data_IF_615087799186
#
_entry.id   IF_615087799186
#
_cell.length_a   1.000
_cell.length_b   1.000
_cell.length_c   1.000
_cell.angle_alpha   90.00
_cell.angle_beta   90.00
_cell.angle_gamma   90.00
#
_symmetry.space_group_name_H-M   'P 1'
#
loop_
_entity.id
_entity.type
_entity.pdbx_description
1 polymer ?
#
# COMPACT_ATOMS: atom_id res chain seq x y z
N UNK A 1 94.34 68.06 57.53
CA UNK A 1 94.92 69.10 56.76
C UNK A 1 94.54 69.48 55.43
N UNK A 2 93.05 68.90 54.43
CA UNK A 2 92.02 69.99 54.83
C UNK A 2 91.69 70.48 54.06
N UNK A 3 90.76 70.28 52.91
CA UNK A 3 89.99 70.99 51.54
C UNK A 3 88.95 70.47 51.65
N UNK A 4 88.05 70.78 52.32
CA UNK A 4 86.49 71.11 52.23
C UNK A 4 86.44 72.35 50.80
N UNK A 5 86.20 71.31 49.72
CA UNK A 5 85.64 72.50 48.49
C UNK A 5 84.47 72.61 48.82
N UNK A 6 84.42 74.10 49.27
CA UNK A 6 83.18 74.57 49.59
C UNK A 6 83.06 75.03 48.04
N UNK A 7 81.73 75.09 47.41
CA UNK A 7 80.85 75.38 46.49
C UNK A 7 80.58 77.40 46.48
N UNK A 8 81.25 77.81 47.71
CA UNK A 8 80.96 79.29 47.67
C UNK A 8 79.21 79.23 47.91
N UNK A 9 78.65 78.77 47.93
CA UNK A 9 77.00 79.18 48.20
C UNK A 9 77.10 79.35 49.85
N UNK A 10 75.87 79.83 50.58
CA UNK A 10 75.77 79.95 52.01
C UNK A 10 74.84 78.91 52.12
N UNK A 11 74.83 78.49 53.47
CA UNK A 11 73.60 78.02 53.94
C UNK A 11 72.33 78.37 53.51
N UNK A 12 71.98 79.93 53.60
CA UNK A 12 70.94 79.91 52.99
C UNK A 12 70.19 79.71 51.61
N UNK A 13 71.55 80.19 51.09
CA UNK A 13 71.09 79.92 49.64
C UNK A 13 70.80 78.17 49.23
N UNK A 14 71.48 77.48 49.82
CA UNK A 14 71.03 75.96 49.27
C UNK A 14 69.72 75.48 50.35
N UNK A 15 69.52 76.42 51.11
CA UNK A 15 67.54 76.26 51.51
C UNK A 15 66.68 77.10 50.83
N UNK A 16 67.03 77.78 50.01
CA UNK A 16 66.12 78.16 49.04
C UNK A 16 66.16 77.98 47.76
N UNK A 17 67.14 77.45 47.35
CA UNK A 17 67.87 76.46 46.05
C UNK A 17 66.31 75.23 46.41
N UNK A 18 66.97 74.62 47.31
CA UNK A 18 66.06 73.45 48.02
C UNK A 18 64.75 73.85 48.25
N UNK A 19 64.26 74.67 48.84
CA UNK A 19 62.71 75.19 48.90
C UNK A 19 62.23 75.31 47.21
N UNK A 20 62.83 76.22 46.35
CA UNK A 20 62.38 76.30 44.99
C UNK A 20 62.19 74.76 44.18
N UNK A 21 63.33 73.97 44.30
CA UNK A 21 63.16 72.65 43.99
C UNK A 21 61.62 71.93 44.16
N UNK A 22 61.90 72.00 45.39
CA UNK A 22 60.26 71.26 46.14
C UNK A 22 59.15 72.25 45.46
N UNK A 23 59.16 73.58 45.85
CA UNK A 23 58.06 74.30 45.17
C UNK A 23 57.72 73.51 43.71
N UNK A 24 59.01 74.05 42.68
CA UNK A 24 58.89 73.03 41.44
C UNK A 24 58.01 71.76 41.33
N UNK A 25 59.06 70.99 42.13
CA UNK A 25 58.76 69.53 41.71
C UNK A 25 57.09 68.85 42.13
N UNK A 26 56.80 70.08 43.38
CA UNK A 26 55.52 70.52 44.09
C UNK A 26 54.04 70.67 43.11
N UNK A 27 55.02 71.28 42.41
CA UNK A 27 53.96 71.78 41.07
C UNK A 27 54.15 71.01 39.65
N UNK A 28 54.99 70.80 39.52
CA UNK A 28 55.15 69.40 38.31
C UNK A 28 54.04 68.22 38.63
N UNK A 29 54.59 67.85 39.78
CA UNK A 29 53.46 66.91 40.11
C UNK A 29 51.90 66.91 40.33
N UNK A 30 52.07 68.60 40.39
CA UNK A 30 50.19 68.55 40.47
C UNK A 30 49.89 68.74 38.98
N UNK A 31 50.86 69.17 37.89
CA UNK A 31 50.07 68.77 36.50
C UNK A 31 49.91 67.83 36.13
N UNK A 32 51.36 66.90 36.42
CA UNK A 32 51.61 65.61 35.89
C UNK A 32 50.13 64.70 36.45
N UNK A 33 49.52 64.99 37.57
CA UNK A 33 48.66 64.05 38.09
C UNK A 33 47.21 64.89 37.83
N UNK A 34 46.89 65.98 37.31
CA UNK A 34 45.77 66.83 36.23
C UNK A 34 46.18 66.34 34.60
N UNK A 35 46.90 66.06 34.55
CA UNK A 35 47.40 65.33 33.22
C UNK A 35 46.83 64.05 33.23
N UNK A 36 47.57 63.02 33.85
CA UNK A 36 47.10 61.94 34.32
C UNK A 36 46.06 61.68 34.04
N UNK A 37 45.04 62.16 35.31
CA UNK A 37 43.69 61.87 35.38
C UNK A 37 42.86 62.80 34.40
N UNK A 38 43.33 63.15 33.36
CA UNK A 38 42.95 63.99 32.17
C UNK A 38 42.53 62.64 30.80
N UNK A 39 43.94 62.14 30.73
CA UNK A 39 44.19 60.96 30.21
C UNK A 39 43.59 59.53 30.24
N UNK A 40 43.66 59.70 31.46
CA UNK A 40 42.96 58.52 31.64
C UNK A 40 40.99 58.35 32.12
N UNK A 41 40.56 59.48 31.68
CA UNK A 41 39.47 59.97 31.24
C UNK A 41 39.47 59.81 30.12
N UNK A 42 39.93 60.54 29.05
CA UNK A 42 39.68 60.27 27.95
C UNK A 42 40.09 58.43 27.40
N UNK A 43 40.99 57.90 27.75
CA UNK A 43 41.44 56.52 27.63
C UNK A 43 39.77 55.68 28.24
N UNK A 44 39.22 56.20 28.93
CA UNK A 44 38.12 55.26 29.77
C UNK A 44 36.76 55.85 28.38
N UNK A 45 37.11 56.97 27.82
CA UNK A 45 35.77 57.05 27.27
C UNK A 45 36.11 56.87 25.85
N UNK A 46 37.13 56.66 25.35
CA UNK A 46 37.31 55.86 23.95
C UNK A 46 37.38 54.28 24.03
N UNK A 47 37.54 53.95 25.15
CA UNK A 47 37.40 52.20 26.13
C UNK A 47 36.09 51.76 25.33
N UNK A 48 35.32 52.44 26.31
CA UNK A 48 33.68 52.51 26.62
C UNK A 48 33.40 52.46 25.15
N UNK A 49 33.73 53.68 24.35
CA UNK A 49 33.35 53.78 22.82
C UNK A 49 33.53 52.46 21.97
N UNK A 50 34.27 52.15 21.74
CA UNK A 50 35.08 50.62 21.07
C UNK A 50 34.21 49.44 21.51
N UNK A 51 34.03 49.52 22.88
CA UNK A 51 33.18 48.18 23.63
C UNK A 51 31.67 48.71 23.18
N UNK A 52 31.38 49.19 23.29
CA UNK A 52 30.25 49.79 22.87
C UNK A 52 29.01 49.70 21.12
N UNK A 53 30.45 50.09 20.43
CA UNK A 53 30.67 49.69 18.94
C UNK A 53 30.91 47.90 18.72
N UNK A 54 31.71 47.28 19.66
CA UNK A 54 32.34 45.68 19.45
C UNK A 54 30.59 45.33 19.84
N UNK A 55 29.94 45.45 21.01
CA UNK A 55 28.56 44.23 21.48
C UNK A 55 27.58 44.95 20.60
N UNK A 56 27.84 45.96 20.19
CA UNK A 56 26.77 46.35 18.84
C UNK A 56 26.53 45.38 17.53
N UNK A 57 28.07 45.28 17.21
CA UNK A 57 28.53 44.53 15.96
C UNK A 57 28.08 42.96 15.90
N UNK A 58 28.06 42.48 17.19
CA UNK A 58 28.11 41.35 17.95
C UNK A 58 26.45 40.87 18.26
N UNK A 59 25.79 42.12 18.97
CA UNK A 59 24.70 41.84 18.55
C UNK A 59 23.78 41.49 17.34
N UNK A 60 24.30 42.10 16.21
CA UNK A 60 23.48 42.55 14.99
C UNK A 60 24.15 41.09 14.40
N UNK A 61 25.38 40.86 14.62
CA UNK A 61 25.86 39.18 14.23
C UNK A 61 25.18 38.09 14.52
N UNK A 62 24.83 37.87 15.66
CA UNK A 62 23.74 37.44 16.05
C UNK A 62 22.91 36.72 16.33
N UNK A 63 22.16 38.65 16.00
CA UNK A 63 20.39 38.26 15.09
C UNK A 63 20.79 37.84 13.89
N UNK A 64 21.13 38.23 13.18
CA UNK A 64 21.42 37.80 12.17
C UNK A 64 21.59 35.55 11.73
N UNK A 65 22.94 35.76 12.27
CA UNK A 65 22.75 34.52 13.18
C UNK A 65 21.29 33.14 13.36
N UNK A 66 21.02 34.19 14.21
CA UNK A 66 19.30 33.34 14.66
C UNK A 66 18.45 33.28 13.59
N UNK A 67 17.98 34.52 12.99
CA UNK A 67 17.19 34.44 11.37
C UNK A 67 17.42 33.39 10.42
N UNK A 68 19.09 32.80 10.72
CA UNK A 68 19.53 32.59 9.62
C UNK A 68 19.49 31.05 9.78
N UNK A 69 19.37 30.08 11.40
CA UNK A 69 19.01 29.39 12.17
C UNK A 69 17.88 29.45 11.89
N UNK A 70 16.87 29.95 12.36
CA UNK A 70 15.42 29.66 12.52
C UNK A 70 14.82 29.35 10.84
N UNK A 71 15.32 30.14 10.03
CA UNK A 71 14.93 29.90 8.31
C UNK A 71 15.70 28.34 8.07
N UNK A 72 16.78 27.78 8.36
CA UNK A 72 17.58 26.26 8.33
C UNK A 72 16.51 25.59 9.04
N UNK A 73 15.68 25.52 10.17
CA UNK A 73 14.85 24.76 11.22
C UNK A 73 13.66 24.73 10.44
N UNK A 74 13.28 25.91 9.81
CA UNK A 74 12.07 25.72 9.33
C UNK A 74 12.14 25.10 7.91
N UNK A 75 12.79 24.64 7.13
CA UNK A 75 13.24 24.58 6.16
C UNK A 75 13.29 22.75 6.96
N UNK A 76 14.19 22.70 7.30
CA UNK A 76 14.30 21.00 7.65
C UNK A 76 12.72 20.76 8.26
N UNK A 77 12.06 21.35 9.60
CA UNK A 77 10.76 20.63 10.13
C UNK A 77 9.93 20.67 8.86
N UNK A 78 10.06 21.68 7.64
CA UNK A 78 8.91 21.30 6.30
C UNK A 78 9.56 20.04 5.34
N UNK A 79 11.07 19.92 5.51
CA UNK A 79 10.82 18.56 4.58
C UNK A 79 10.96 17.51 5.78
N UNK A 80 11.24 16.95 6.74
CA UNK A 80 11.39 15.99 7.98
C UNK A 80 9.75 15.93 8.05
N UNK A 81 8.56 16.90 7.71
CA UNK A 81 6.97 16.69 8.17
C UNK A 81 6.48 16.54 6.27
N UNK A 82 7.19 16.75 4.99
CA UNK A 82 6.73 16.09 3.97
C UNK A 82 7.17 14.74 4.09
N UNK A 83 7.87 14.17 4.40
CA UNK A 83 8.81 12.64 4.19
C UNK A 83 7.99 12.11 5.43
N UNK A 84 7.69 12.53 6.59
CA UNK A 84 6.68 11.81 7.32
C UNK A 84 5.60 11.70 6.98
N UNK A 85 4.76 12.23 6.26
CA UNK A 85 3.64 12.46 5.32
C UNK A 85 3.89 11.21 4.33
N UNK A 86 4.94 11.40 3.47
CA UNK A 86 4.80 10.38 2.46
C UNK A 86 5.15 8.97 2.65
N UNK A 87 6.08 8.74 4.14
CA UNK A 87 6.00 7.33 4.57
C UNK A 87 4.50 6.80 5.06
N UNK A 88 3.84 7.69 5.50
CA UNK A 88 2.56 8.18 5.94
C UNK A 88 1.48 7.27 4.68
N UNK A 89 1.36 8.06 3.32
CA UNK A 89 0.62 7.80 2.68
C UNK A 89 1.41 6.72 1.89
N UNK A 90 2.30 6.45 1.60
CA UNK A 90 3.29 5.29 1.25
C UNK A 90 2.77 3.48 2.30
N UNK A 91 1.78 3.82 3.19
CA UNK A 91 1.07 2.24 3.91
C UNK A 91 -0.02 2.47 2.44
N UNK A 92 -0.25 1.04 2.36
CA UNK A 92 -0.93 -0.01 1.53
C UNK A 92 -2.36 0.56 1.68
N UNK A 93 -2.62 0.59 3.05
CA UNK A 93 -3.92 1.15 3.78
C UNK A 93 -4.35 2.67 3.90
N UNK A 94 -3.23 3.44 3.47
CA UNK A 94 -3.68 4.96 3.55
C UNK A 94 -4.24 5.66 3.39
N UNK A 95 -5.14 6.40 3.19
CA UNK A 95 -6.18 7.02 3.06
C UNK A 95 -5.90 7.75 1.23
N UNK A 96 -4.85 8.01 1.02
CA UNK A 96 -4.26 8.65 0.27
C UNK A 96 -4.12 7.67 -1.23
N UNK A 97 -3.68 6.56 -0.93
CA UNK A 97 -3.08 5.51 -1.55
C UNK A 97 -4.64 4.43 -2.04
N UNK A 98 -5.96 4.39 -0.97
CA UNK A 98 -7.22 4.44 -1.18
C UNK A 98 -7.65 5.10 -1.76
N UNK A 99 -7.86 6.15 -2.14
CA UNK A 99 -7.89 7.16 -3.04
C UNK A 99 -7.60 6.96 -4.77
N UNK A 100 -6.15 7.44 -4.50
CA UNK A 100 -5.35 6.92 -5.89
C UNK A 100 -5.88 5.74 -6.37
N UNK A 101 -5.86 4.06 -5.56
CA UNK A 101 -6.97 3.19 -5.68
C UNK A 101 -7.98 3.37 -6.73
N UNK A 102 -8.99 3.73 -5.89
CA UNK A 102 -10.38 3.74 -6.44
C UNK A 102 -10.22 4.86 -7.36
N UNK A 103 -9.70 5.98 -7.49
CA UNK A 103 -9.59 6.63 -8.30
C UNK A 103 -9.04 5.99 -10.21
N UNK A 104 -7.81 4.76 -10.28
CA UNK A 104 -7.42 3.70 -11.23
C UNK A 104 -9.19 2.94 -11.47
N UNK A 105 -9.33 2.38 -10.37
CA UNK A 105 -10.25 1.22 -10.82
C UNK A 105 -11.47 2.06 -11.21
N UNK A 106 -11.97 3.03 -10.59
CA UNK A 106 -13.04 3.77 -11.21
C UNK A 106 -12.71 4.12 -13.16
N UNK A 107 -11.50 4.25 -13.31
CA UNK A 107 -11.07 4.51 -14.79
C UNK A 107 -11.28 3.53 -15.71
N UNK A 108 -10.90 2.48 -15.03
CA UNK A 108 -10.54 1.08 -15.52
C UNK A 108 -12.18 0.24 -15.64
N UNK A 109 -12.79 -0.04 -15.06
CA UNK A 109 -13.84 -0.37 -14.51
C UNK A 109 -15.16 -0.79 -15.37
N UNK A 110 -14.81 0.04 -16.54
CA UNK A 110 -15.81 0.00 -17.86
C UNK A 110 -15.42 -0.84 -18.57
N UNK A 111 -14.33 -1.27 -18.74
CA UNK A 111 -13.40 -1.96 -19.55
C UNK A 111 -13.11 -3.22 -18.91
N UNK A 112 -12.81 -2.99 -18.07
CA UNK A 112 -12.27 -4.46 -17.40
C UNK A 112 -13.61 -5.36 -16.57
N UNK A 113 -14.66 -4.54 -15.76
CA UNK A 113 -15.97 -5.62 -15.44
C UNK A 113 -16.48 -6.50 -16.53
N UNK A 114 -16.83 -5.54 -18.08
CA UNK A 114 -17.59 -6.40 -18.84
C UNK A 114 -16.30 -7.50 -19.42
N UNK A 115 -15.33 -7.37 -19.25
CA UNK A 115 -14.02 -8.33 -19.80
C UNK A 115 -14.10 -9.49 -19.13
N UNK A 116 -13.79 -9.31 -17.75
CA UNK A 116 -13.96 -9.82 -16.23
C UNK A 116 -15.15 -10.81 -16.48
N UNK A 117 -16.00 -10.87 -16.38
CA UNK A 117 -18.02 -11.03 -16.67
C UNK A 117 -17.70 -11.76 -17.77
N UNK A 118 -17.29 -11.37 -19.34
CA UNK A 118 -17.56 -12.50 -20.00
C UNK A 118 -16.57 -13.16 -20.29
N UNK A 119 -15.14 -12.67 -19.54
CA UNK A 119 -13.81 -14.27 -19.18
C UNK A 119 -15.05 -15.30 -18.32
N UNK A 120 -15.40 -14.81 -17.20
CA UNK A 120 -16.31 -15.44 -16.38
C UNK A 120 -17.34 -16.74 -16.50
N UNK A 121 -18.26 -16.12 -17.85
CA UNK A 121 -19.50 -16.91 -18.96
C UNK A 121 -18.28 -18.01 -19.36
N UNK A 122 -17.65 -17.18 -19.94
CA UNK A 122 -17.06 -18.16 -21.14
C UNK A 122 -16.32 -19.38 -20.26
N UNK A 123 -16.17 -19.28 -19.26
CA UNK A 123 -15.36 -20.20 -18.43
C UNK A 123 -16.04 -21.42 -17.86
N UNK A 124 -17.28 -20.60 -17.59
CA UNK A 124 -18.70 -21.41 -17.24
C UNK A 124 -18.92 -22.24 -18.35
N UNK A 125 -19.54 -21.83 -19.45
CA UNK A 125 -19.43 -22.59 -20.73
C UNK A 125 -18.78 -23.69 -20.79
N UNK A 126 -17.59 -23.17 -20.92
CA UNK A 126 -16.52 -24.78 -21.03
C UNK A 126 -16.56 -25.71 -20.13
N UNK A 127 -16.98 -25.45 -18.69
CA UNK A 127 -17.02 -26.37 -17.88
C UNK A 127 -18.44 -27.26 -18.10
N UNK A 128 -19.24 -26.53 -18.53
CA UNK A 128 -20.67 -26.99 -18.81
C UNK A 128 -20.69 -28.19 -20.18
N UNK A 129 -19.77 -27.52 -21.01
CA UNK A 129 -19.81 -28.43 -22.25
C UNK A 129 -19.35 -29.94 -22.45
N UNK A 130 -17.76 -29.56 -20.58
CA UNK A 130 -16.86 -30.62 -20.68
C UNK A 130 -17.93 -31.68 -19.65
N UNK A 131 -18.79 -31.33 -19.41
CA UNK A 131 -19.81 -32.07 -18.12
C UNK A 131 -20.86 -32.39 -19.17
N UNK A 132 -21.36 -32.01 -20.07
CA UNK A 132 -22.26 -32.37 -21.23
C UNK A 132 -21.22 -33.46 -22.42
N UNK A 133 -20.33 -33.36 -22.71
CA UNK A 133 -19.68 -34.26 -23.26
C UNK A 133 -19.37 -35.49 -22.55
N UNK A 134 -18.60 -35.86 -21.08
CA UNK A 134 -18.97 -36.67 -20.05
C UNK A 134 -20.38 -37.24 -20.40
N UNK A 135 -21.12 -36.58 -19.72
CA UNK A 135 -22.49 -37.51 -19.72
C UNK A 135 -23.05 -37.58 -21.04
N UNK A 136 -22.35 -37.27 -22.45
CA UNK A 136 -22.74 -38.39 -23.86
C UNK A 136 -24.15 -36.94 -24.16
N UNK A 137 -24.30 -36.00 -23.55
CA UNK A 137 -25.71 -35.18 -24.14
C UNK A 137 -25.36 -33.65 -24.29
N UNK A 138 -25.61 -33.13 -25.19
CA UNK A 138 -25.74 -31.35 -25.49
C UNK A 138 -25.85 -30.66 -24.42
N UNK A 139 -25.15 -29.57 -24.63
CA UNK A 139 -24.93 -28.36 -23.23
C UNK A 139 -26.30 -28.26 -23.08
N UNK A 140 -27.02 -27.83 -23.65
CA UNK A 140 -28.64 -27.20 -23.82
C UNK A 140 -29.21 -28.43 -23.46
N UNK A 141 -29.47 -29.54 -23.42
CA UNK A 141 -30.09 -30.28 -22.91
C UNK A 141 -29.86 -30.29 -21.25
N UNK A 142 -28.57 -30.35 -20.62
CA UNK A 142 -28.14 -30.10 -19.71
C UNK A 142 -28.53 -29.02 -19.10
N UNK A 143 -28.84 -27.90 -19.29
CA UNK A 143 -29.32 -26.62 -18.86
C UNK A 143 -30.78 -27.07 -18.28
N UNK A 144 -31.60 -27.66 -18.84
CA UNK A 144 -33.00 -27.82 -18.59
C UNK A 144 -33.09 -28.84 -17.22
N UNK A 145 -31.80 -29.66 -16.80
CA UNK A 145 -31.52 -30.16 -15.16
C UNK A 145 -30.85 -29.51 -14.53
N UNK A 146 -31.14 -29.46 -12.71
CA UNK A 146 -30.17 -29.31 -12.06
C UNK A 146 -30.37 -30.20 -10.91
N UNK A 147 -29.14 -29.83 -10.12
CA UNK A 147 -28.33 -30.86 -9.04
C UNK A 147 -27.61 -31.72 -9.13
N UNK A 148 -27.42 -32.85 -8.24
CA UNK A 148 -26.21 -33.86 -8.35
C UNK A 148 -26.41 -34.70 -9.59
N UNK A 149 -27.94 -34.96 -10.00
CA UNK A 149 -28.07 -36.20 -11.15
C UNK A 149 -28.51 -35.93 -12.07
N UNK A 150 -28.36 -34.41 -12.27
CA UNK A 150 -28.88 -33.37 -13.64
C UNK A 150 -28.08 -34.05 -15.23
N UNK A 151 -26.95 -34.53 -14.86
CA UNK A 151 -26.14 -35.11 -15.94
C UNK A 151 -27.12 -36.67 -16.58
N UNK A 152 -27.40 -37.50 -15.33
CA UNK A 152 -27.96 -38.37 -15.50
C UNK A 152 -29.67 -37.91 -15.92
N UNK A 153 -30.37 -37.21 -15.88
CA UNK A 153 -31.41 -36.90 -16.07
C UNK A 153 -31.90 -36.35 -17.57
N UNK A 154 -30.69 -36.01 -17.57
CA UNK A 154 -30.44 -35.05 -19.30
C UNK A 154 -30.16 -36.40 -19.82
N UNK A 155 -29.51 -37.16 -19.59
CA UNK A 155 -28.97 -38.62 -20.33
C UNK A 155 -30.23 -38.94 -20.93
N UNK A 156 -31.19 -39.63 -19.56
CA UNK A 156 -32.37 -40.40 -19.39
C UNK A 156 -33.38 -39.67 -20.50
N UNK A 157 -33.46 -38.56 -20.61
CA UNK A 157 -34.36 -37.58 -21.47
C UNK A 157 -33.77 -37.86 -22.90
N UNK A 158 -32.32 -37.62 -22.84
CA UNK A 158 -31.64 -37.88 -24.83
C UNK A 158 -31.95 -39.16 -25.17
N UNK A 159 -31.58 -40.53 -24.11
CA UNK A 159 -32.39 -42.07 -24.75
C UNK A 159 -33.52 -41.77 -24.65
N UNK A 160 -34.80 -41.18 -23.86
CA UNK A 160 -36.05 -41.60 -24.65
C UNK A 160 -36.51 -40.56 -25.89
N UNK A 161 -35.71 -39.30 -26.72
CA UNK A 161 -35.87 -39.29 -27.80
C UNK A 161 -35.10 -39.93 -28.61
N UNK A 162 -34.35 -41.10 -28.41
CA UNK A 162 -33.59 -42.07 -29.03
C UNK A 162 -34.63 -43.10 -29.45
N UNK A 163 -35.42 -43.42 -28.32
CA UNK A 163 -36.65 -44.08 -28.34
C UNK A 163 -37.38 -44.14 -29.40
N UNK A 164 -37.72 -42.42 -29.34
CA UNK A 164 -39.04 -42.23 -30.20
C UNK A 164 -38.59 -42.40 -31.79
N UNK A 165 -37.57 -42.39 -31.93
CA UNK A 165 -36.63 -42.41 -33.32
C UNK A 165 -37.10 -44.31 -33.84
N UNK A 166 -36.97 -45.18 -32.74
CA UNK A 166 -36.72 -46.66 -33.11
C UNK A 166 -38.22 -46.67 -33.58
N UNK A 167 -39.16 -45.94 -32.88
CA UNK A 167 -40.60 -46.39 -32.75
C UNK A 167 -41.13 -45.92 -34.15
N UNK A 168 -40.55 -45.35 -34.71
CA UNK A 168 -40.84 -44.13 -35.94
C UNK A 168 -40.29 -44.97 -37.21
N UNK A 169 -39.10 -45.95 -36.48
CA UNK A 169 -38.11 -46.84 -37.84
C UNK A 169 -38.75 -48.58 -38.07
N UNK A 170 -39.55 -48.78 -37.04
CA UNK A 170 -40.13 -50.33 -36.87
C UNK A 170 -41.30 -50.25 -36.41
N UNK A 171 -41.99 -50.43 -36.37
CA UNK A 171 -43.79 -50.20 -36.45
C UNK A 171 -44.61 -51.91 -36.54
N UNK A 172 -43.12 -52.53 -36.16
CA UNK A 172 -43.62 -54.12 -35.19
C UNK A 172 -44.01 -54.07 -34.09
N UNK A 173 -45.14 -55.32 -34.01
CA UNK A 173 -45.09 -55.65 -32.51
C UNK A 173 -44.56 -55.80 -31.37
N UNK A 174 -43.16 -56.45 -31.60
CA UNK A 174 -41.87 -56.89 -31.01
C UNK A 174 -41.38 -54.87 -30.52
N UNK A 175 -41.41 -54.33 -31.43
CA UNK A 175 -40.77 -52.83 -31.33
C UNK A 175 -41.40 -52.05 -30.41
N UNK A 176 -42.69 -52.23 -30.56
CA UNK A 176 -43.84 -51.56 -29.72
C UNK A 176 -43.04 -52.26 -27.96
N UNK A 177 -43.54 -53.47 -27.80
CA UNK A 177 -43.00 -54.13 -26.72
C UNK A 177 -41.98 -53.50 -26.08
N UNK A 178 -40.65 -53.99 -26.87
CA UNK A 178 -39.72 -53.49 -26.30
C UNK A 178 -39.16 -51.95 -26.02
N UNK A 179 -39.69 -51.08 -26.86
CA UNK A 179 -40.08 -49.46 -26.46
C UNK A 179 -40.84 -49.09 -25.00
N UNK A 180 -41.70 -50.24 -25.05
CA UNK A 180 -42.75 -49.96 -23.62
C UNK A 180 -41.67 -50.43 -22.28
N UNK A 181 -40.94 -51.41 -22.67
CA UNK A 181 -39.94 -51.92 -21.30
C UNK A 181 -38.74 -51.24 -21.41
N UNK A 182 -38.45 -50.38 -22.54
CA UNK A 182 -36.90 -49.44 -21.75
C UNK A 182 -37.88 -48.04 -21.46
N UNK A 183 -38.75 -47.83 -22.14
CA UNK A 183 -39.64 -46.53 -21.72
C UNK A 183 -40.03 -46.93 -20.27
N UNK A 184 -40.22 -48.07 -19.19
CA UNK A 184 -40.78 -48.14 -17.88
C UNK A 184 -39.27 -48.16 -17.14
N UNK A 185 -38.18 -48.87 -17.67
CA UNK A 185 -36.71 -48.84 -17.48
C UNK A 185 -36.50 -47.33 -16.88
N UNK A 186 -36.65 -46.63 -17.98
CA UNK A 186 -36.09 -45.03 -18.29
C UNK A 186 -36.85 -44.27 -16.91
N UNK A 187 -38.06 -44.82 -16.64
CA UNK A 187 -39.10 -44.36 -15.89
C UNK A 187 -38.45 -44.23 -14.21
N UNK A 188 -38.18 -45.63 -13.97
CA UNK A 188 -37.45 -46.24 -12.41
C UNK A 188 -35.93 -45.70 -12.62
N UNK A 189 -35.50 -45.70 -13.76
CA UNK A 189 -33.67 -44.56 -13.56
C UNK A 189 -33.91 -43.27 -12.99
N UNK A 190 -35.02 -42.60 -13.78
CA UNK A 190 -35.89 -41.07 -12.99
C UNK A 190 -36.14 -41.12 -11.63
N UNK A 191 -36.90 -42.11 -11.12
CA UNK A 191 -37.33 -42.45 -9.70
C UNK A 191 -36.02 -42.15 -9.07
N UNK A 192 -34.79 -43.06 -9.14
CA UNK A 192 -33.65 -43.77 -8.76
C UNK A 192 -32.92 -42.48 -8.79
N UNK A 193 -32.83 -41.18 -9.67
CA UNK A 193 -31.81 -40.35 -9.86
C UNK A 193 -32.53 -39.22 -8.62
N UNK A 194 -33.79 -39.53 -8.72
CA UNK A 194 -34.57 -38.66 -7.33
C UNK A 194 -34.22 -38.83 -6.11
N UNK A 195 -34.37 -40.18 -6.08
CA UNK A 195 -34.10 -40.96 -4.99
C UNK A 195 -32.42 -40.75 -4.28
N UNK A 196 -31.22 -41.02 -5.09
CA UNK A 196 -30.23 -40.91 -5.12
C UNK A 196 -29.70 -38.98 -4.91
N UNK A 197 -31.07 -38.26 -4.37
CA UNK A 197 -30.61 -36.60 -3.94
C UNK A 197 -30.87 -36.80 -2.69
N UNK A 198 -31.50 -37.54 -1.92
CA UNK A 198 -31.55 -37.50 -0.88
C UNK A 198 -30.94 -38.26 0.17
N UNK A 199 -29.79 -38.94 -0.26
CA UNK A 199 -29.04 -39.91 0.01
C UNK A 199 -27.06 -39.16 0.53
N UNK A 200 -26.70 -39.58 1.50
CA UNK A 200 -25.46 -39.03 1.84
C UNK A 200 -24.59 -38.82 0.27
N UNK A 201 -23.67 -38.54 0.44
CA UNK A 201 -22.70 -37.72 -0.54
C UNK A 201 -21.91 -39.31 -1.39
N UNK A 202 -21.33 -40.02 -0.24
CA UNK A 202 -20.64 -41.56 -0.49
C UNK A 202 -21.93 -42.57 -1.18
N UNK A 203 -23.24 -42.64 -0.56
CA UNK A 203 -23.98 -43.39 -1.51
C UNK A 203 -24.76 -42.82 -3.03
N UNK A 204 -24.88 -41.71 -2.34
CA UNK A 204 -25.23 -41.57 -3.96
C UNK A 204 -24.42 -41.55 -4.96
N UNK A 205 -22.65 -41.19 -5.17
CA UNK A 205 -22.32 -41.31 -6.08
C UNK A 205 -21.83 -42.87 -6.35
N UNK A 206 -22.35 -44.15 -5.26
CA UNK A 206 -22.72 -45.18 -5.89
C UNK A 206 -24.10 -45.95 -6.95
N UNK A 207 -24.95 -45.21 -6.67
CA UNK A 207 -26.20 -44.77 -6.74
C UNK A 207 -26.15 -44.46 -7.92
N UNK A 208 -25.50 -43.10 -8.69
CA UNK A 208 -25.47 -42.68 -9.92
C UNK A 208 -24.32 -43.67 -10.79
N UNK A 209 -23.20 -44.18 -10.04
CA UNK A 209 -22.61 -45.38 -11.11
C UNK A 209 -23.34 -46.01 -11.82
N UNK A 210 -24.40 -47.04 -10.95
CA UNK A 210 -25.26 -48.27 -10.89
C UNK A 210 -25.96 -47.73 -12.09
N UNK A 211 -26.90 -46.30 -11.79
CA UNK A 211 -27.86 -46.14 -12.85
C UNK A 211 -27.20 -45.95 -14.30
N UNK A 212 -25.63 -44.88 -14.34
CA UNK A 212 -24.92 -45.09 -15.62
C UNK A 212 -24.51 -45.95 -15.77
N UNK A 213 -24.50 -47.02 -15.17
CA UNK A 213 -24.24 -48.58 -15.97
C UNK A 213 -25.54 -49.06 -16.52
N UNK A 214 -26.74 -48.69 -16.11
CA UNK A 214 -27.91 -48.98 -16.68
C UNK A 214 -28.00 -48.66 -17.94
N UNK A 215 -28.04 -47.59 -17.92
CA UNK A 215 -28.26 -46.19 -18.89
C UNK A 215 -27.18 -46.79 -20.26
N UNK A 216 -26.11 -47.31 -19.76
CA UNK A 216 -25.37 -47.70 -20.54
C UNK A 216 -25.89 -49.38 -21.40
N UNK A 217 -25.89 -50.03 -20.86
CA UNK A 217 -26.86 -51.03 -21.21
C UNK A 217 -28.20 -50.75 -21.74
N UNK A 218 -28.95 -49.68 -21.35
CA UNK A 218 -30.15 -49.26 -22.49
C UNK A 218 -29.59 -49.00 -23.64
N UNK A 219 -28.54 -47.89 -23.96
CA UNK A 219 -27.99 -47.37 -25.08
C UNK A 219 -27.05 -48.57 -25.42
N UNK A 220 -26.71 -49.74 -25.48
CA UNK A 220 -26.16 -50.97 -26.14
C UNK A 220 -27.48 -51.69 -26.79
N UNK A 221 -28.95 -51.80 -25.76
CA UNK A 221 -29.84 -52.88 -26.24
C UNK A 221 -30.36 -51.82 -27.64
N UNK A 222 -30.63 -50.43 -27.38
CA UNK A 222 -30.76 -49.89 -28.36
C UNK A 222 -30.64 -50.02 -29.80
N UNK A 223 -29.29 -49.82 -29.79
CA UNK A 223 -28.12 -49.88 -30.66
C UNK A 223 -28.20 -50.89 -30.90
N UNK A 224 -28.00 -51.99 -30.60
CA UNK A 224 -28.10 -53.69 -31.04
C UNK A 224 -29.38 -53.74 -32.26
N UNK A 225 -30.68 -52.85 -31.58
CA UNK A 225 -32.00 -53.12 -32.31
C UNK A 225 -31.76 -52.07 -33.60
N UNK A 226 -30.75 -50.99 -33.60
CA UNK A 226 -30.52 -50.62 -34.82
C UNK A 226 -29.84 -51.30 -35.82
N UNK A 227 -28.86 -52.20 -35.42
CA UNK A 227 -28.01 -53.27 -35.91
C UNK A 227 -26.71 -52.74 -35.78
N UNK A 228 -26.30 -51.55 -35.13
CA UNK A 228 -25.06 -51.06 -34.42
C UNK A 228 -24.32 -52.43 -33.41
N UNK A 229 -23.69 -53.29 -33.61
CA UNK A 229 -23.47 -53.81 -32.09
C UNK A 229 -22.05 -53.41 -32.10
N UNK A 230 -21.86 -52.75 -30.74
CA UNK A 230 -21.36 -52.52 -29.75
C UNK A 230 -20.42 -53.26 -29.11
#
# INVERSE_FOLDING_TARGET
MGLFSSDGRSRAQRRAEAKALKAKAKIEAKFDAKHRRKEQKARRKTEHKYLQKDLKAERKTARQLAKAQEKVVKAETKKVSAEAKAAADAKILSPASVKRYLTVARLVAPIAVPIAYRAAVAGRAQISALQAGRAGVSPEVLRQFSGHGAALSARIATTRTALEKVVAQDTSADAKDFVAAMTQRLDNLDIAVATAETMSAAQRRTAHQSIDGELVAIDADILARLGVRS
#
